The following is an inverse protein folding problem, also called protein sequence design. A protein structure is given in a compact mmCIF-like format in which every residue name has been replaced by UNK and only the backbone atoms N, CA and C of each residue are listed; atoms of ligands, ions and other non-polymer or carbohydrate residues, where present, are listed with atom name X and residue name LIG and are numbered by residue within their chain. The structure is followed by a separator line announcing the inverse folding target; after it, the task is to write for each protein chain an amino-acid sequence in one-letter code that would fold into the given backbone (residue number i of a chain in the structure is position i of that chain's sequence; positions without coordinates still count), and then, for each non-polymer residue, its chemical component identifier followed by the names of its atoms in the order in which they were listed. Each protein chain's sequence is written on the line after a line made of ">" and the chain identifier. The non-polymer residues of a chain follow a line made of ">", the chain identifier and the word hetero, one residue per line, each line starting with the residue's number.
data_IF_442793317283
#
_entry.id   IF_442793317283
#
_cell.length_a   1.000
_cell.length_b   1.000
_cell.length_c   1.000
_cell.angle_alpha   90.00
_cell.angle_beta   90.00
_cell.angle_gamma   90.00
#
_symmetry.space_group_name_H-M   'P 1'
#
loop_
_entity.id
_entity.type
_entity.pdbx_description
1 polymer ?
#
# COMPACT_ATOMS: atom_id res chain seq x y z
N UNK A 1 -4.81 -2.17 -16.77
CA UNK A 1 -5.74 -1.70 -18.11
C UNK A 1 -6.93 -0.66 -17.23
N UNK A 2 -7.27 0.68 -17.09
CA UNK A 2 -8.79 1.32 -16.95
C UNK A 2 -9.48 1.65 -18.41
N UNK A 3 -10.76 1.13 -18.15
CA UNK A 3 -11.53 1.55 -18.77
C UNK A 3 -12.74 2.46 -18.70
N UNK A 4 -13.08 3.81 -19.18
CA UNK A 4 -13.25 4.70 -18.71
C UNK A 4 -14.67 5.41 -19.51
N UNK A 5 -15.75 6.04 -18.96
CA UNK A 5 -16.66 6.79 -20.21
C UNK A 5 -17.06 7.92 -19.21
N UNK A 6 -16.29 8.88 -19.48
CA UNK A 6 -16.17 10.24 -19.29
C UNK A 6 -15.44 10.11 -18.21
N UNK A 7 -15.62 10.86 -16.82
CA UNK A 7 -14.94 10.95 -15.60
C UNK A 7 -15.39 9.46 -15.02
N UNK A 8 -16.18 8.72 -15.36
CA UNK A 8 -16.38 7.33 -14.49
C UNK A 8 -15.42 6.06 -15.07
N UNK A 9 -15.13 5.29 -13.96
CA UNK A 9 -14.14 4.00 -14.39
C UNK A 9 -15.38 3.24 -14.58
N UNK A 10 -15.05 2.73 -15.74
CA UNK A 10 -16.26 1.37 -15.96
C UNK A 10 -15.65 -0.10 -15.36
N UNK A 11 -14.61 0.05 -15.46
CA UNK A 11 -13.90 -1.75 -15.51
C UNK A 11 -12.81 -1.40 -15.10
N UNK A 12 -11.91 -2.44 -14.15
CA UNK A 12 -10.51 -2.58 -14.50
C UNK A 12 -10.29 -3.80 -14.93
N UNK A 13 -9.04 -4.39 -15.76
CA UNK A 13 -8.64 -5.63 -16.47
C UNK A 13 -7.28 -5.52 -16.11
N UNK A 14 -6.65 -6.67 -16.17
CA UNK A 14 -4.97 -7.03 -16.45
C UNK A 14 -4.69 -6.57 -17.76
N UNK A 15 -2.89 -6.48 -17.41
CA UNK A 15 -2.40 -6.07 -18.46
C UNK A 15 -0.98 -7.43 -18.54
N UNK A 16 -1.29 -8.08 -19.82
CA UNK A 16 -0.26 -8.93 -19.41
C UNK A 16 1.24 -8.68 -19.16
N UNK A 17 1.63 -9.65 -18.21
CA UNK A 17 3.14 -9.42 -17.99
C UNK A 17 3.51 -10.64 -17.62
N UNK A 18 4.25 -11.20 -18.32
CA UNK A 18 4.33 -12.88 -17.54
C UNK A 18 5.42 -12.71 -16.39
N UNK A 19 6.12 -11.68 -16.34
CA UNK A 19 7.41 -11.65 -15.22
C UNK A 19 6.61 -10.98 -13.55
N UNK A 20 5.38 -10.59 -13.82
CA UNK A 20 5.12 -10.29 -12.42
C UNK A 20 3.00 -10.93 -12.25
N UNK A 21 1.93 -10.32 -13.42
CA UNK A 21 0.92 -11.45 -13.02
C UNK A 21 0.51 -11.96 -13.82
N UNK A 22 1.60 -12.11 -15.13
CA UNK A 22 1.03 -13.26 -16.30
C UNK A 22 -0.05 -12.43 -16.49
N UNK A 23 -1.62 -13.08 -16.70
CA UNK A 23 -2.96 -12.43 -17.30
C UNK A 23 -3.82 -11.48 -15.87
N UNK A 24 -3.14 -12.12 -14.62
CA UNK A 24 -4.03 -12.21 -13.41
C UNK A 24 -4.21 -10.44 -12.72
N UNK A 25 -5.53 -10.11 -12.43
CA UNK A 25 -4.95 -9.48 -11.23
C UNK A 25 -6.39 -9.75 -10.07
N UNK A 26 -5.95 -9.52 -8.89
CA UNK A 26 -6.95 -9.50 -7.94
C UNK A 26 -8.19 -8.86 -7.82
N UNK A 27 -9.20 -9.97 -6.92
CA UNK A 27 -10.49 -9.56 -7.09
C UNK A 27 -10.57 -7.60 -6.62
N UNK A 28 -9.59 -7.78 -5.38
CA UNK A 28 -9.68 -6.45 -4.83
C UNK A 28 -9.02 -4.78 -6.07
N UNK A 29 -8.64 -5.39 -6.99
CA UNK A 29 -7.81 -4.57 -7.71
C UNK A 29 -9.27 -4.66 -9.16
N UNK A 30 -9.52 -5.28 -9.19
CA UNK A 30 -11.27 -5.59 -10.59
C UNK A 30 -12.28 -4.58 -9.97
N UNK A 31 -12.43 -4.50 -8.58
CA UNK A 31 -13.70 -4.54 -8.00
C UNK A 31 -13.91 -2.98 -7.17
N UNK A 32 -12.42 -2.87 -7.23
CA UNK A 32 -12.55 -1.73 -5.57
C UNK A 32 -12.82 0.04 -6.45
N UNK A 33 -12.88 -0.28 -7.84
CA UNK A 33 -12.84 0.96 -8.38
C UNK A 33 -14.50 2.10 -8.01
N UNK A 34 -15.65 1.12 -7.70
CA UNK A 34 -16.48 1.84 -7.42
C UNK A 34 -16.41 2.54 -6.31
N UNK A 35 -15.82 2.74 -5.32
CA UNK A 35 -15.40 3.64 -4.39
C UNK A 35 -14.79 5.00 -4.47
N UNK A 36 -14.49 5.26 -5.74
CA UNK A 36 -13.47 6.15 -6.16
C UNK A 36 -14.61 7.33 -6.71
N UNK A 37 -15.79 6.74 -6.66
CA UNK A 37 -16.59 7.96 -6.88
C UNK A 37 -17.91 8.08 -5.99
N UNK A 38 -17.44 7.81 -4.44
CA UNK A 38 -18.30 7.67 -3.17
C UNK A 38 -17.66 8.65 -2.25
N UNK A 39 -18.17 9.32 -1.26
CA UNK A 39 -17.57 10.36 -0.41
C UNK A 39 -16.68 10.80 -0.31
N UNK A 40 -16.29 11.34 -1.33
CA UNK A 40 -15.06 12.35 -2.00
C UNK A 40 -15.28 13.38 -1.30
N UNK A 41 -13.80 13.67 -0.77
CA UNK A 41 -13.46 15.19 -0.55
C UNK A 41 -13.28 16.07 -1.67
N UNK A 42 -13.90 16.79 -2.45
CA UNK A 42 -13.89 17.83 -3.45
C UNK A 42 -13.41 18.87 -2.85
N UNK A 43 -12.97 19.79 -1.65
CA UNK A 43 -12.82 20.94 -1.21
C UNK A 43 -12.25 20.58 0.26
N UNK A 44 -11.57 21.94 0.35
CA UNK A 44 -11.48 21.74 1.96
C UNK A 44 -12.62 22.00 2.57
N UNK A 45 -12.48 21.76 4.32
CA UNK A 45 -13.64 21.97 5.05
C UNK A 45 -12.52 22.31 6.20
N UNK A 46 -13.06 23.45 6.64
CA UNK A 46 -12.40 24.03 8.44
C UNK A 46 -13.23 24.17 9.65
N UNK A 47 -12.44 23.43 10.38
CA UNK A 47 -13.27 23.73 11.72
C UNK A 47 -13.31 24.79 12.27
N UNK A 48 -14.97 25.63 12.57
CA UNK A 48 -15.55 26.78 12.35
C UNK A 48 -16.44 26.16 13.81
N UNK A 49 -16.49 26.87 15.29
CA UNK A 49 -17.34 26.99 15.89
C UNK A 49 -17.36 25.44 16.90
N UNK A 50 -16.44 24.21 16.53
CA UNK A 50 -17.01 22.97 16.69
C UNK A 50 -17.58 21.96 15.69
N UNK A 51 -17.65 22.53 14.35
CA UNK A 51 -18.19 22.09 13.01
C UNK A 51 -17.58 22.08 11.91
N UNK A 52 -17.53 21.22 10.97
CA UNK A 52 -16.70 21.23 9.76
C UNK A 52 -17.67 21.86 9.06
N UNK A 53 -17.22 23.10 8.06
CA UNK A 53 -17.62 24.25 6.63
C UNK A 53 -16.95 23.84 6.08
N UNK A 54 -17.21 24.29 4.50
CA UNK A 54 -16.81 24.44 4.02
C UNK A 54 -15.97 25.87 3.53
N UNK A 55 -14.36 25.54 2.80
CA UNK A 55 -13.51 26.64 2.94
C UNK A 55 -12.93 26.42 1.77
N UNK A 56 -12.22 27.96 1.53
CA UNK A 56 -11.21 28.08 0.22
C UNK A 56 -9.85 27.18 0.74
N UNK A 57 -8.98 27.16 -0.04
CA UNK A 57 -7.72 26.92 -0.23
C UNK A 57 -6.89 27.44 0.71
N UNK A 58 -7.50 29.19 0.44
CA UNK A 58 -6.33 29.98 1.57
C UNK A 58 -6.80 30.13 2.65
N UNK A 59 -8.25 29.91 2.83
CA UNK A 59 -8.56 29.58 4.46
C UNK A 59 -8.25 28.69 4.87
N UNK A 60 -7.98 27.44 4.50
CA UNK A 60 -7.37 26.45 5.31
C UNK A 60 -6.15 26.62 5.30
N UNK A 61 -5.31 27.02 4.30
CA UNK A 61 -4.08 27.19 4.30
C UNK A 61 -3.34 28.21 5.52
N UNK A 62 -4.29 29.27 5.57
CA UNK A 62 -4.48 30.29 7.02
C UNK A 62 -4.52 29.53 8.29
N UNK A 63 -5.61 28.62 7.91
CA UNK A 63 -6.26 27.88 9.59
C UNK A 63 -4.52 26.83 9.70
N UNK A 64 -3.94 26.51 8.82
CA UNK A 64 -2.81 25.45 9.14
C UNK A 64 -1.82 26.59 9.57
N UNK A 65 -1.94 27.65 8.76
CA UNK A 65 -0.81 28.86 9.19
C UNK A 65 -0.54 29.00 10.87
N UNK A 66 -1.90 28.91 10.74
CA UNK A 66 -1.72 29.85 12.50
C UNK A 66 -2.06 28.85 13.53
N UNK A 67 -2.52 28.01 13.09
CA UNK A 67 -2.21 26.44 14.62
C UNK A 67 -0.73 26.25 14.45
N UNK A 68 0.54 25.89 13.17
CA UNK A 68 1.70 25.88 13.13
C UNK A 68 2.16 27.08 13.56
N UNK A 69 1.76 28.34 13.92
CA UNK A 69 2.95 29.30 14.35
C UNK A 69 2.66 29.43 15.59
N UNK A 70 4.30 29.22 15.37
CA UNK A 70 4.76 29.35 17.38
C UNK A 70 4.61 27.78 17.89
N UNK A 71 4.53 27.33 17.09
CA UNK A 71 4.46 25.48 17.38
C UNK A 71 6.03 24.98 17.40
N UNK A 72 6.50 24.21 18.54
CA UNK A 72 7.80 23.50 18.22
C UNK A 72 7.68 22.45 17.23
N UNK A 73 9.02 21.95 16.57
CA UNK A 73 8.78 20.83 15.54
C UNK A 73 8.35 20.03 16.32
N UNK A 74 8.61 19.30 17.39
CA UNK A 74 8.60 18.16 18.17
C UNK A 74 7.27 17.79 18.02
N UNK A 75 6.52 18.61 18.29
CA UNK A 75 4.59 18.52 18.36
C UNK A 75 4.14 18.54 16.75
N UNK A 76 4.55 18.75 16.30
CA UNK A 76 4.40 18.50 14.71
C UNK A 76 4.77 16.90 14.14
N UNK A 77 3.75 16.35 13.09
CA UNK A 77 3.73 14.93 13.31
C UNK A 77 3.08 15.07 11.91
N UNK A 78 3.93 13.95 10.96
CA UNK A 78 3.42 13.96 9.72
C UNK A 78 3.47 12.56 8.98
N UNK A 79 2.25 11.56 8.41
CA UNK A 79 2.84 10.33 7.97
C UNK A 79 2.03 10.41 6.39
N UNK A 80 3.00 9.98 5.33
CA UNK A 80 2.56 9.76 4.39
C UNK A 80 1.59 8.75 4.01
N UNK A 81 0.78 8.61 2.98
CA UNK A 81 0.24 7.20 3.07
C UNK A 81 0.95 6.39 1.72
N UNK A 82 0.75 5.31 1.56
CA UNK A 82 1.56 4.68 0.77
C UNK A 82 1.01 4.38 -0.38
N UNK A 83 -0.09 5.02 -0.96
CA UNK A 83 -0.48 5.66 -2.32
C UNK A 83 -0.38 6.19 -2.36
N UNK A 84 0.39 7.50 -1.75
CA UNK A 84 1.15 9.01 -1.98
C UNK A 84 2.23 8.65 -3.45
N UNK A 85 2.52 9.61 -4.31
CA UNK A 85 3.36 9.90 -5.23
C UNK A 85 4.60 10.01 -4.46
N UNK A 86 5.63 9.67 -5.06
CA UNK A 86 7.04 10.09 -4.43
C UNK A 86 7.04 11.62 -4.50
N UNK A 87 6.86 12.63 -5.15
CA UNK A 87 7.42 13.79 -5.18
C UNK A 87 5.73 14.50 -3.99
N UNK A 88 4.69 13.87 -3.73
CA UNK A 88 4.08 14.30 -2.94
C UNK A 88 4.87 14.07 -1.17
N UNK A 89 5.55 12.93 -1.30
CA UNK A 89 5.87 12.53 -0.09
C UNK A 89 7.31 13.32 0.16
N UNK A 90 7.71 13.62 -1.47
CA UNK A 90 9.40 14.67 -1.31
C UNK A 90 9.04 16.00 -0.77
N UNK A 91 7.93 16.78 -0.84
CA UNK A 91 7.33 17.87 -0.59
C UNK A 91 6.68 17.79 0.90
N UNK A 92 6.68 16.76 1.41
CA UNK A 92 6.09 16.43 2.51
C UNK A 92 7.50 16.48 3.94
N UNK A 93 8.03 15.76 2.98
CA UNK A 93 9.56 15.89 3.93
C UNK A 93 10.23 16.71 4.14
N UNK A 94 9.91 18.21 2.36
CA UNK A 94 10.88 19.10 2.86
C UNK A 94 10.17 20.43 3.87
N UNK A 95 8.52 20.08 3.99
CA UNK A 95 8.05 20.64 4.66
C UNK A 95 7.93 20.48 5.35
N UNK A 96 8.23 19.24 6.48
CA UNK A 96 8.34 18.55 8.14
C UNK A 96 10.03 19.38 8.08
N UNK A 97 10.67 19.41 7.21
CA UNK A 97 12.46 19.82 7.38
C UNK A 97 12.25 21.49 8.00
N UNK A 98 11.41 22.07 7.04
CA UNK A 98 11.10 23.64 7.34
C UNK A 98 10.41 24.04 8.90
N UNK A 99 9.67 22.67 9.34
CA UNK A 99 9.27 22.87 10.76
C UNK A 99 10.32 22.57 11.88
N UNK A 100 11.41 21.94 11.34
CA UNK A 100 12.81 21.14 12.45
C UNK A 100 11.69 20.05 12.52
N UNK A 101 10.90 19.85 12.60
CA UNK A 101 10.45 18.43 12.96
C UNK A 101 10.70 16.66 12.27
N UNK A 102 10.98 16.25 13.32
CA UNK A 102 11.57 14.86 13.12
C UNK A 102 10.62 13.36 12.90
N UNK A 103 9.61 14.28 13.38
CA UNK A 103 8.24 13.25 13.25
C UNK A 103 7.62 13.21 12.07
N UNK A 104 8.31 11.64 10.83
CA UNK A 104 7.93 11.91 9.67
C UNK A 104 7.59 10.39 9.58
N UNK A 105 7.10 9.61 9.19
CA UNK A 105 6.47 8.16 9.10
C UNK A 105 5.49 8.03 7.37
N UNK A 106 5.91 7.16 7.34
CA UNK A 106 5.19 6.66 5.65
C UNK A 106 4.76 4.74 6.44
N UNK A 107 4.96 3.86 7.96
CA UNK A 107 4.44 3.05 7.95
C UNK A 107 3.59 2.65 9.44
N UNK A 108 2.01 2.75 9.11
CA UNK A 108 1.06 2.93 10.15
C UNK A 108 1.19 1.37 10.81
N UNK A 109 1.60 0.60 10.27
CA UNK A 109 1.33 -0.89 10.99
C UNK A 109 2.67 -1.11 12.15
N UNK A 110 3.67 0.19 12.09
CA UNK A 110 4.52 0.57 13.02
C UNK A 110 6.29 -0.26 12.63
N UNK A 111 5.87 -1.09 11.34
CA UNK A 111 7.31 -1.81 10.25
C UNK A 111 8.35 -1.30 10.41
N UNK A 112 9.63 -2.14 11.24
CA UNK A 112 10.82 -1.44 10.96
C UNK A 112 11.78 -2.03 10.05
N UNK A 113 12.12 -1.17 9.09
CA UNK A 113 13.08 -1.44 7.92
C UNK A 113 14.00 -1.00 7.84
N UNK A 114 15.44 -1.45 7.72
CA UNK A 114 16.98 -0.99 7.53
C UNK A 114 16.79 -0.33 5.83
N UNK A 115 16.79 1.03 6.30
CA UNK A 115 16.67 1.55 5.07
C UNK A 115 18.48 1.53 4.26
N UNK A 116 19.54 1.38 4.92
CA UNK A 116 21.34 1.49 4.83
C UNK A 116 21.50 0.37 3.79
N UNK A 117 20.23 -0.89 3.88
CA UNK A 117 20.55 -2.16 3.10
C UNK A 117 19.23 -2.44 2.03
N UNK A 118 19.36 -2.37 0.98
CA UNK A 118 18.07 -1.97 -0.13
C UNK A 118 17.58 -3.47 -0.01
N UNK A 119 18.48 -4.17 -0.19
CA UNK A 119 18.32 -5.63 -0.21
C UNK A 119 17.24 -6.48 0.98
N UNK A 120 17.42 -5.94 1.91
CA UNK A 120 17.09 -6.09 3.03
C UNK A 120 15.16 -6.07 3.03
N UNK A 121 15.04 -5.33 1.98
CA UNK A 121 13.20 -4.97 1.87
C UNK A 121 12.47 -5.09 0.49
N UNK A 122 13.76 -5.51 0.13
CA UNK A 122 13.37 -6.00 -1.28
C UNK A 122 13.33 -7.46 -2.05
N UNK A 123 12.63 -7.87 -2.78
CA UNK A 123 12.07 -9.11 -2.56
C UNK A 123 13.11 -9.46 -4.31
N UNK A 124 14.14 -9.71 -3.50
CA UNK A 124 15.65 -9.84 -4.67
C UNK A 124 15.68 -10.91 -6.01
N UNK A 125 14.54 -12.39 -5.64
CA UNK A 125 14.80 -13.47 -6.72
C UNK A 125 13.86 -12.75 -7.60
N UNK A 126 13.09 -11.53 -7.41
CA UNK A 126 11.99 -10.76 -8.24
C UNK A 126 10.60 -12.00 -8.69
N UNK A 127 9.70 -11.70 -8.82
CA UNK A 127 8.45 -12.56 -8.73
C UNK A 127 8.67 -13.39 -9.56
N UNK A 128 9.39 -13.31 -11.03
CA UNK A 128 9.14 -14.71 -11.86
C UNK A 128 10.05 -15.34 -11.18
N UNK A 129 11.41 -15.70 -10.28
CA UNK A 129 12.32 -16.13 -9.66
C UNK A 129 11.07 -17.41 -8.44
N UNK A 130 10.01 -16.87 -8.51
CA UNK A 130 9.21 -17.99 -7.28
C UNK A 130 9.24 -19.25 -8.68
N UNK A 131 9.23 -19.54 -10.09
CA UNK A 131 8.98 -20.58 -10.98
C UNK A 131 10.10 -21.19 -10.78
N UNK A 132 11.48 -21.21 -10.39
CA UNK A 132 12.80 -21.66 -10.47
C UNK A 132 12.92 -22.25 -8.80
N UNK A 133 12.00 -21.48 -7.38
CA UNK A 133 12.57 -22.01 -6.26
C UNK A 133 12.29 -23.44 -5.92
N UNK A 134 13.04 -24.26 -5.56
CA UNK A 134 12.52 -25.48 -5.10
C UNK A 134 12.17 -25.25 -3.01
N UNK A 135 12.48 -24.43 -2.40
CA UNK A 135 12.06 -23.90 -1.40
C UNK A 135 11.16 -22.59 -1.18
N UNK A 136 10.09 -22.60 -0.53
CA UNK A 136 9.84 -21.21 -0.09
C UNK A 136 9.54 -21.14 1.40
N UNK A 137 9.76 -20.11 1.87
CA UNK A 137 9.82 -19.92 3.01
C UNK A 137 8.78 -18.58 3.74
N UNK A 138 7.19 -18.71 4.43
CA UNK A 138 6.29 -17.84 4.59
C UNK A 138 6.88 -17.61 6.07
N UNK A 139 7.30 -16.27 6.32
CA UNK A 139 7.58 -15.93 7.55
C UNK A 139 6.50 -14.47 8.01
N UNK A 140 5.54 -14.80 8.93
CA UNK A 140 4.45 -13.92 9.38
C UNK A 140 3.54 -13.02 8.17
N UNK A 141 3.63 -14.00 7.21
CA UNK A 141 2.71 -13.12 5.96
C UNK A 141 1.89 -14.54 5.52
N UNK A 142 0.52 -13.74 5.12
CA UNK A 142 -0.26 -14.55 4.36
C UNK A 142 -0.71 -14.21 2.68
N UNK A 143 0.19 -14.99 1.70
CA UNK A 143 0.13 -14.67 0.55
C UNK A 143 -1.44 -15.12 -0.03
N UNK A 144 -1.70 -15.30 0.42
CA UNK A 144 -3.42 -15.84 -0.02
C UNK A 144 -4.42 -14.72 0.12
N UNK A 145 -4.17 -14.21 0.74
CA UNK A 145 -4.88 -12.52 1.54
C UNK A 145 -4.02 -11.48 0.77
N UNK A 146 -3.06 -11.48 1.50
CA UNK A 146 -2.04 -10.07 0.95
C UNK A 146 -1.81 -10.11 -0.41
N UNK A 147 -1.41 -10.94 -1.18
CA UNK A 147 -0.98 -11.21 -2.56
C UNK A 147 -0.94 -12.48 -3.45
N UNK A 148 -2.68 -12.00 -3.40
CA UNK A 148 -4.04 -13.88 -4.20
C UNK A 148 -2.79 -13.71 -6.04
N UNK A 149 -2.11 -12.92 -6.16
CA UNK A 149 -1.85 -13.48 -7.33
C UNK A 149 -0.29 -13.77 -7.76
N UNK A 150 0.52 -13.21 -6.33
CA UNK A 150 1.49 -14.22 -6.19
C UNK A 150 1.65 -15.44 -5.29
N UNK A 151 0.30 -15.36 -4.37
CA UNK A 151 0.22 -16.90 -4.10
C UNK A 151 -0.42 -18.04 -5.38
N UNK A 152 -1.40 -17.58 -6.08
CA UNK A 152 -1.23 -18.24 -7.88
C UNK A 152 -0.18 -18.77 -8.38
N UNK A 153 0.86 -17.63 -8.23
CA UNK A 153 2.11 -18.60 -8.88
C UNK A 153 3.02 -19.40 -8.44
N UNK A 154 2.83 -19.05 -6.90
CA UNK A 154 3.19 -20.35 -5.77
C UNK A 154 2.62 -21.62 -5.82
N UNK A 155 1.58 -21.41 -5.81
CA UNK A 155 0.54 -23.26 -6.46
C UNK A 155 1.06 -23.26 -7.79
N UNK A 156 0.77 -22.13 -8.57
CA UNK A 156 1.58 -22.57 -10.15
C UNK A 156 3.04 -23.64 -10.06
N UNK A 157 4.00 -23.26 -9.20
CA UNK A 157 4.89 -23.59 -9.24
C UNK A 157 4.86 -24.86 -8.14
N UNK A 158 4.17 -25.07 -6.84
CA UNK A 158 3.84 -26.21 -6.34
C UNK A 158 3.57 -27.71 -7.14
N UNK A 159 2.28 -27.32 -8.43
CA UNK A 159 1.63 -28.13 -8.78
C UNK A 159 2.71 -28.61 -10.15
N UNK A 160 3.84 -28.12 -10.28
CA UNK A 160 5.17 -28.31 -11.42
C UNK A 160 5.59 -29.21 -10.79
N UNK A 161 5.40 -30.11 -9.29
CA UNK A 161 6.75 -30.77 -8.77
C UNK A 161 8.13 -29.90 -8.00
N UNK A 162 8.69 -30.22 -6.83
CA UNK A 162 9.61 -30.27 -6.56
C UNK A 162 9.89 -29.11 -5.64
N UNK A 163 8.91 -28.25 -5.62
CA UNK A 163 8.46 -27.15 -4.18
C UNK A 163 8.33 -27.47 -2.85
N UNK A 164 8.69 -27.07 -2.09
CA UNK A 164 8.74 -27.56 -0.84
C UNK A 164 8.56 -26.09 -0.03
N UNK A 165 7.09 -25.98 0.89
CA UNK A 165 7.04 -24.43 1.27
C UNK A 165 6.67 -24.85 2.57
N UNK A 166 7.46 -23.63 3.52
CA UNK A 166 7.14 -23.71 5.20
C UNK A 166 6.84 -22.58 5.62
N UNK A 167 5.63 -22.75 6.71
CA UNK A 167 5.18 -21.02 7.16
C UNK A 167 5.88 -21.11 8.44
N UNK A 168 6.08 -20.07 8.89
CA UNK A 168 6.34 -19.59 10.70
C UNK A 168 5.10 -18.51 10.91
N UNK A 169 4.66 -18.93 11.62
CA UNK A 169 3.27 -17.72 12.19
C UNK A 169 2.23 -18.35 12.28
N UNK A 170 1.07 -18.09 12.55
CA UNK A 170 -0.49 -18.20 12.47
C UNK A 170 -1.17 -17.61 11.05
N UNK A 171 -1.44 -18.77 10.69
CA UNK A 171 -2.24 -18.49 9.27
C UNK A 171 -3.78 -18.51 9.82
N UNK A 172 -4.34 -17.40 8.88
CA UNK A 172 -5.92 -17.37 9.56
C UNK A 172 -6.98 -18.76 9.26
N UNK A 173 -7.38 -19.42 10.32
CA UNK A 173 -8.14 -21.15 9.64
C UNK A 173 -9.44 -20.56 8.95
N UNK A 174 -9.44 -19.36 8.20
CA UNK A 174 -10.37 -18.81 7.29
C UNK A 174 -10.13 -19.49 6.01
N UNK A 175 -11.33 -20.49 5.63
CA UNK A 175 -11.17 -20.96 4.13
C UNK A 175 -10.13 -21.79 3.96
N UNK A 176 -9.68 -23.03 4.64
CA UNK A 176 -8.77 -23.67 4.49
C UNK A 176 -7.14 -23.66 4.72
N UNK A 177 -7.13 -22.72 4.68
CA UNK A 177 -5.29 -22.09 4.96
C UNK A 177 -5.36 -21.62 3.14
N UNK A 178 -3.44 -22.14 2.77
CA UNK A 178 -3.43 -21.89 1.42
C UNK A 178 -4.11 -23.03 1.07
N UNK A 179 -3.69 -22.68 -0.94
CA UNK A 179 -4.23 -24.15 -1.46
C UNK A 179 -2.90 -25.08 -2.20
N UNK A 180 -2.08 -25.10 -1.31
CA UNK A 180 -1.29 -26.20 -1.11
C UNK A 180 -0.42 -26.43 -0.06
N UNK A 181 -0.36 -28.11 0.24
CA UNK A 181 0.21 -27.96 1.64
C UNK A 181 1.63 -27.10 1.90
N UNK A 182 1.65 -27.41 3.36
CA UNK A 182 3.03 -26.68 3.89
C UNK A 182 3.17 -27.26 5.08
N UNK A 183 4.18 -27.06 5.63
CA UNK A 183 5.09 -27.60 6.69
C UNK A 183 5.41 -26.10 7.66
#
# INVERSE_FOLDING_TARGET
>A
RVDTRGSEVKRVLPRLNENVNEEWISDKTRFAYDGLNKNRLDRPWVKKNNKLVEATWDDAFKSIQDKIAGTNGNRIAAIAGNLADCESMFALKQLMGKFNSPNLDCRQDGSKLNFNVRASYLFNSQISGIDKSDYIFLIGCDPRWEAPILNARIRKRFLSSGLEVAVLGTLPKRNNGLTYPYI
#
